data_IF_278708468249
#
_entry.id   IF_278708468249
#
_cell.length_a   1.000
_cell.length_b   1.000
_cell.length_c   1.000
_cell.angle_alpha   90.00
_cell.angle_beta   90.00
_cell.angle_gamma   90.00
#
_symmetry.space_group_name_H-M   'P 1'
#
loop_
_entity.id
_entity.type
_entity.pdbx_description
1 polymer ?
#
# COMPACT_ATOMS: atom_id res chain seq x y z
N UNK A 1 33.24 -9.85 -51.04
CA UNK A 1 32.45 -9.87 -49.84
C UNK A 1 31.73 -8.13 -49.62
N UNK A 2 30.59 -8.41 -49.67
CA UNK A 2 30.06 -6.89 -49.49
C UNK A 2 30.22 -6.68 -48.26
N UNK A 3 30.11 -5.07 -48.08
CA UNK A 3 30.73 -4.08 -46.54
C UNK A 3 28.98 -4.13 -46.21
N UNK A 4 28.99 -4.47 -44.94
CA UNK A 4 27.55 -4.19 -43.58
C UNK A 4 27.99 -2.67 -43.76
N UNK A 5 26.72 -1.79 -43.93
CA UNK A 5 27.07 -0.20 -43.36
C UNK A 5 26.07 -0.23 -42.47
N UNK A 6 25.95 0.20 -41.38
CA UNK A 6 25.41 0.43 -40.60
C UNK A 6 23.98 0.95 -40.35
N UNK A 7 22.83 1.29 -40.27
CA UNK A 7 21.60 2.05 -40.33
C UNK A 7 21.73 2.87 -39.52
N UNK A 8 21.97 4.44 -40.01
CA UNK A 8 21.96 5.47 -39.23
C UNK A 8 20.44 5.30 -38.42
N UNK A 9 21.02 5.66 -36.76
CA UNK A 9 19.70 5.75 -35.96
C UNK A 9 19.37 7.31 -36.27
N UNK A 10 18.12 7.95 -36.42
CA UNK A 10 17.74 9.30 -36.38
C UNK A 10 17.42 9.56 -34.83
N UNK A 11 17.72 10.42 -34.55
CA UNK A 11 17.91 11.00 -33.52
C UNK A 11 16.06 11.16 -32.84
N UNK A 12 15.65 10.89 -31.60
CA UNK A 12 14.53 11.19 -31.08
C UNK A 12 13.81 12.39 -30.91
N UNK A 13 12.75 12.97 -31.34
CA UNK A 13 12.09 13.68 -31.84
C UNK A 13 11.89 14.66 -29.90
N UNK A 14 12.18 16.10 -30.29
CA UNK A 14 11.98 16.66 -28.60
C UNK A 14 10.54 16.50 -28.02
N UNK A 15 10.30 15.90 -27.10
CA UNK A 15 8.91 16.06 -26.95
C UNK A 15 9.11 17.55 -26.19
N UNK A 16 8.10 17.66 -26.73
CA UNK A 16 7.19 19.64 -26.73
C UNK A 16 6.78 19.07 -24.74
N UNK A 17 6.89 19.21 -23.88
CA UNK A 17 6.89 19.17 -22.28
C UNK A 17 5.04 20.32 -22.43
N UNK A 18 4.21 19.38 -21.88
CA UNK A 18 2.57 20.35 -22.11
C UNK A 18 2.24 20.56 -20.84
N UNK A 19 3.06 21.07 -19.92
CA UNK A 19 2.96 21.55 -18.55
C UNK A 19 2.36 23.00 -18.56
N UNK A 20 0.87 23.09 -18.22
CA UNK A 20 0.89 24.85 -17.94
C UNK A 20 1.59 25.09 -16.79
N UNK A 21 2.14 26.27 -17.40
CA UNK A 21 2.89 26.95 -16.60
C UNK A 21 2.28 27.67 -15.53
N UNK A 22 1.84 27.56 -14.55
CA UNK A 22 1.35 28.12 -13.31
C UNK A 22 1.45 30.00 -12.91
N UNK A 23 0.16 30.51 -14.07
CA UNK A 23 0.32 31.54 -13.68
C UNK A 23 -0.20 32.42 -12.19
N UNK A 24 1.33 32.50 -11.92
CA UNK A 24 1.22 33.82 -10.61
C UNK A 24 -0.20 34.83 -10.84
N UNK A 25 -1.57 34.69 -10.15
CA UNK A 25 -2.10 35.42 -9.39
C UNK A 25 -1.61 36.33 -8.31
N UNK A 26 -1.42 37.39 -8.75
CA UNK A 26 -1.27 38.83 -7.95
C UNK A 26 -2.47 39.12 -7.60
N UNK A 27 -3.14 39.34 -6.06
CA UNK A 27 -3.91 39.48 -5.73
C UNK A 27 -4.37 41.48 -5.52
N UNK A 28 -5.80 40.93 -5.61
CA UNK A 28 -6.46 42.68 -5.65
C UNK A 28 -7.42 42.62 -4.60
N UNK A 29 -7.69 43.17 -3.51
CA UNK A 29 -8.45 43.61 -2.65
C UNK A 29 -10.00 44.31 -3.56
N UNK A 30 -10.98 43.45 -3.34
CA UNK A 30 -11.96 44.12 -3.65
C UNK A 30 -13.34 43.34 -2.77
N UNK A 31 -13.81 44.79 -2.38
CA UNK A 31 -15.06 44.72 -0.95
C UNK A 31 -15.81 44.30 -1.72
N UNK A 32 -17.18 43.53 -0.79
CA UNK A 32 -18.36 43.74 -0.33
C UNK A 32 -19.74 43.36 -1.37
N UNK A 33 -20.24 42.30 -1.13
CA UNK A 33 -21.61 42.59 -1.45
C UNK A 33 -22.38 41.22 -0.92
N UNK A 34 -23.13 41.61 0.23
CA UNK A 34 -24.13 40.33 1.09
C UNK A 34 -25.14 39.87 -0.56
N UNK A 35 -24.51 38.60 -0.93
CA UNK A 35 -25.97 38.06 -1.40
C UNK A 35 -26.40 36.61 -0.70
N UNK A 36 -27.86 37.22 -0.19
CA UNK A 36 -28.59 35.65 0.42
C UNK A 36 -28.58 34.70 -0.78
N UNK A 37 -28.33 33.44 -0.11
CA UNK A 37 -28.61 32.45 -0.80
C UNK A 37 -29.98 31.51 -0.60
N UNK A 38 -30.53 31.00 -1.38
CA UNK A 38 -31.83 30.04 -0.67
C UNK A 38 -31.10 29.20 -0.63
N UNK A 39 -32.24 28.26 0.34
CA UNK A 39 -32.21 26.89 0.71
C UNK A 39 -32.85 26.32 -0.22
N UNK A 40 -31.39 24.85 -0.29
CA UNK A 40 -32.19 23.86 -0.88
C UNK A 40 -33.04 22.89 -0.03
N UNK A 41 -34.21 22.12 -0.81
CA UNK A 41 -34.81 21.01 -0.07
C UNK A 41 -33.77 20.19 0.47
N UNK A 42 -34.07 19.28 1.64
CA UNK A 42 -33.59 18.72 2.37
C UNK A 42 -34.34 17.24 1.82
N UNK A 43 -33.54 15.96 0.82
CA UNK A 43 -34.31 14.48 0.34
C UNK A 43 -33.95 13.99 1.76
N UNK A 44 -35.11 13.32 2.28
CA UNK A 44 -34.76 12.29 3.24
C UNK A 44 -34.86 11.06 2.42
N UNK A 45 -33.89 10.27 2.21
CA UNK A 45 -33.91 9.06 1.77
C UNK A 45 -34.04 8.35 3.02
N UNK A 46 -35.20 7.30 2.90
CA UNK A 46 -35.04 5.70 3.44
C UNK A 46 -34.34 4.86 3.02
N UNK A 47 -33.49 4.24 4.01
CA UNK A 47 -32.51 2.95 3.67
C UNK A 47 -33.72 1.84 4.29
N UNK A 48 -33.84 1.21 3.52
CA UNK A 48 -34.49 -0.28 4.00
C UNK A 48 -33.52 -0.72 3.92
N UNK A 49 -33.51 -1.04 5.33
CA UNK A 49 -32.34 -3.00 6.05
C UNK A 49 -33.38 -3.86 5.39
N UNK A 50 -32.39 -4.65 4.51
CA UNK A 50 -32.77 -5.85 4.37
C UNK A 50 -32.13 -6.78 5.56
N UNK A 51 -32.83 -7.68 6.27
CA UNK A 51 -32.34 -8.84 6.94
C UNK A 51 -31.99 -9.81 6.09
N UNK A 52 -30.75 -10.54 6.24
CA UNK A 52 -30.22 -11.81 5.23
C UNK A 52 -29.96 -12.72 6.07
N UNK A 53 -30.74 -13.79 6.30
CA UNK A 53 -30.54 -15.12 7.31
C UNK A 53 -29.18 -15.44 7.15
N UNK A 54 -28.82 -16.11 8.21
CA UNK A 54 -27.59 -17.01 8.41
C UNK A 54 -27.62 -18.22 8.24
N UNK A 55 -27.24 -19.18 7.30
CA UNK A 55 -27.14 -20.44 6.86
C UNK A 55 -25.97 -20.78 7.02
N UNK A 56 -25.24 -21.46 8.20
CA UNK A 56 -24.52 -22.75 8.07
C UNK A 56 -24.20 -23.22 7.29
N UNK A 57 -22.84 -23.81 7.01
CA UNK A 57 -22.35 -24.78 6.20
C UNK A 57 -21.16 -25.63 7.22
N UNK A 58 -21.36 -26.71 7.50
CA UNK A 58 -20.79 -27.32 8.37
C UNK A 58 -19.29 -28.28 7.85
N UNK A 59 -18.45 -28.18 8.50
CA UNK A 59 -17.54 -29.84 8.70
C UNK A 59 -16.95 -29.98 7.37
N UNK A 60 -15.40 -29.87 7.65
CA UNK A 60 -14.36 -30.40 6.39
C UNK A 60 -13.48 -30.84 7.78
N UNK A 61 -13.24 -32.07 8.03
CA UNK A 61 -12.56 -33.29 8.63
C UNK A 61 -10.97 -32.86 7.92
N UNK A 62 -9.57 -32.57 8.65
CA UNK A 62 -8.73 -32.72 8.09
C UNK A 62 -7.73 -33.48 8.44
N UNK A 63 -7.69 -34.06 7.51
CA UNK A 63 -6.62 -35.32 7.63
C UNK A 63 -4.76 -34.81 8.23
N UNK A 64 -4.49 -35.40 9.49
CA UNK A 64 -3.05 -35.11 9.95
C UNK A 64 -2.08 -35.81 8.87
N UNK A 65 -1.34 -35.02 9.01
CA UNK A 65 0.29 -35.31 8.45
C UNK A 65 1.56 -35.74 9.18
N UNK A 66 1.94 -36.73 9.52
CA UNK A 66 3.34 -36.30 11.00
C UNK A 66 3.93 -35.59 10.69
N UNK A 67 4.76 -35.06 11.54
CA UNK A 67 6.00 -34.27 11.35
C UNK A 67 7.17 -34.65 11.52
N UNK A 68 7.93 -34.56 11.08
CA UNK A 68 9.67 -34.62 10.76
C UNK A 68 10.53 -33.52 12.11
N UNK A 69 11.02 -34.38 12.74
CA UNK A 69 11.66 -33.34 13.78
C UNK A 69 13.26 -32.74 13.57
N UNK A 70 12.76 -31.13 14.18
CA UNK A 70 14.38 -30.41 14.41
C UNK A 70 14.07 -29.37 15.40
N UNK A 71 14.43 -30.22 16.63
CA UNK A 71 14.54 -29.05 18.11
C UNK A 71 16.00 -28.72 18.04
N UNK A 72 15.76 -27.39 17.54
CA UNK A 72 15.94 -25.61 17.85
C UNK A 72 15.70 -24.84 19.02
N UNK A 73 15.25 -25.51 19.68
CA UNK A 73 14.48 -24.53 21.29
C UNK A 73 15.40 -23.21 21.14
N UNK A 74 14.68 -22.27 20.46
CA UNK A 74 14.57 -20.62 20.97
C UNK A 74 13.48 -20.79 21.73
N UNK A 75 13.32 -20.40 22.84
CA UNK A 75 12.31 -20.26 23.46
C UNK A 75 11.61 -19.18 23.13
N UNK A 76 10.55 -19.03 22.01
CA UNK A 76 9.47 -18.16 21.84
C UNK A 76 8.88 -17.66 22.95
N UNK A 77 9.06 -17.07 23.77
CA UNK A 77 8.22 -16.19 24.84
C UNK A 77 7.50 -15.32 24.05
N UNK A 78 5.96 -15.92 24.34
CA UNK A 78 4.43 -15.60 23.61
C UNK A 78 4.70 -13.74 23.95
N UNK A 79 5.06 -13.56 22.97
CA UNK A 79 5.13 -11.86 22.96
C UNK A 79 4.06 -10.96 23.20
N UNK A 80 3.49 -10.83 24.34
CA UNK A 80 2.17 -9.93 24.58
C UNK A 80 2.25 -8.52 24.20
N UNK A 81 0.99 -8.21 23.75
CA UNK A 81 0.63 -7.08 22.83
C UNK A 81 1.33 -6.08 23.45
N UNK A 82 1.52 -4.41 22.89
CA UNK A 82 1.56 -3.64 24.35
C UNK A 82 1.12 -3.23 24.84
N UNK A 83 -0.35 -3.39 24.73
CA UNK A 83 -1.30 -2.87 25.82
C UNK A 83 -1.01 -3.55 27.38
N UNK A 84 -0.06 -4.48 27.23
CA UNK A 84 0.30 -5.59 28.69
C UNK A 84 1.80 -4.80 28.95
N UNK A 85 2.20 -3.97 28.38
CA UNK A 85 3.96 -3.67 28.75
C UNK A 85 3.33 -2.29 29.39
N UNK A 86 4.06 -1.96 31.16
CA UNK A 86 3.78 -0.45 31.43
C UNK A 86 4.75 0.00 30.23
N UNK A 87 4.64 2.12 30.82
CA UNK A 87 4.92 2.80 29.95
C UNK A 87 6.93 2.80 30.25
N UNK A 88 6.92 2.21 31.45
CA UNK A 88 8.88 2.23 31.30
C UNK A 88 9.50 0.94 30.11
N UNK A 89 8.35 -0.51 30.44
CA UNK A 89 8.78 -1.41 29.51
C UNK A 89 8.38 -0.84 27.85
N UNK A 90 7.61 0.13 27.64
CA UNK A 90 7.48 0.58 25.83
C UNK A 90 8.83 1.57 25.69
N UNK A 91 9.33 1.74 26.94
CA UNK A 91 10.29 3.06 26.35
C UNK A 91 11.77 2.60 26.05
N UNK A 92 11.53 1.54 27.42
CA UNK A 92 13.13 0.61 27.25
C UNK A 92 13.25 -0.44 25.96
N UNK A 93 12.22 -0.75 26.05
CA UNK A 93 11.99 -1.95 24.83
C UNK A 93 12.30 -1.06 23.47
N UNK A 94 11.44 0.16 23.59
CA UNK A 94 11.63 1.21 22.18
C UNK A 94 13.47 1.38 22.57
N UNK A 95 13.90 1.89 23.42
CA UNK A 95 15.67 1.97 23.05
C UNK A 95 16.57 0.85 22.87
N UNK A 96 16.04 -0.51 23.74
CA UNK A 96 16.97 -1.21 23.21
C UNK A 96 16.25 -2.32 21.83
N UNK A 97 15.45 -1.35 21.42
CA UNK A 97 15.58 -1.90 19.57
C UNK A 97 14.02 -3.30 19.85
N UNK A 98 13.88 -3.94 20.93
CA UNK A 98 12.96 -4.82 21.06
C UNK A 98 12.00 -4.73 20.43
N UNK A 99 11.40 -3.61 20.06
CA UNK A 99 9.76 -3.03 19.67
C UNK A 99 9.85 -3.98 18.28
N UNK A 100 10.93 -4.34 17.86
CA UNK A 100 11.19 -4.68 16.22
C UNK A 100 10.50 -5.99 16.59
N UNK A 101 11.11 -6.54 17.42
CA UNK A 101 10.72 -8.18 17.47
C UNK A 101 8.73 -8.18 17.60
N UNK A 102 8.65 -7.36 17.62
CA UNK A 102 6.60 -7.24 17.71
C UNK A 102 6.44 -7.66 16.28
N UNK A 103 6.84 -6.93 15.33
CA UNK A 103 6.67 -7.77 13.50
C UNK A 103 6.03 -9.33 13.77
N UNK A 104 6.98 -9.84 14.54
CA UNK A 104 6.75 -11.73 15.11
C UNK A 104 5.16 -11.94 15.13
N UNK A 105 4.27 -11.01 16.15
CA UNK A 105 2.96 -11.31 16.31
C UNK A 105 2.10 -10.80 15.10
N UNK A 106 2.39 -10.22 14.11
CA UNK A 106 2.02 -10.04 13.12
C UNK A 106 2.24 -10.85 11.48
N UNK A 107 3.46 -11.77 12.01
CA UNK A 107 3.79 -12.85 11.17
C UNK A 107 2.49 -13.40 9.88
N UNK A 108 1.50 -13.46 10.67
CA UNK A 108 0.41 -14.26 9.51
C UNK A 108 -0.26 -13.41 8.81
N UNK A 109 0.14 -12.03 9.31
CA UNK A 109 -0.78 -10.65 7.97
C UNK A 109 0.26 -10.22 7.11
N UNK A 110 1.26 -10.66 7.03
CA UNK A 110 2.17 -10.83 6.07
C UNK A 110 1.76 -11.33 4.42
N UNK A 111 1.94 -10.43 3.22
CA UNK A 111 1.55 -10.76 2.11
C UNK A 111 0.40 -9.99 1.67
N UNK A 112 0.00 -10.59 0.66
CA UNK A 112 -0.65 -9.64 -0.07
C UNK A 112 -1.43 -10.49 -1.41
N UNK A 113 -2.50 -10.94 -1.40
CA UNK A 113 -3.35 -11.76 -2.03
C UNK A 113 -3.73 -10.57 -3.69
N UNK A 114 -3.12 -10.38 -4.73
CA UNK A 114 -3.57 -9.28 -5.34
C UNK A 114 -4.71 -10.00 -6.29
N UNK A 115 -5.24 -11.06 -6.48
CA UNK A 115 -6.18 -11.83 -7.21
C UNK A 115 -7.13 -11.53 -6.59
N UNK A 116 -7.86 -11.76 -5.47
CA UNK A 116 -8.72 -11.51 -4.34
C UNK A 116 -9.37 -9.86 -4.54
N UNK A 117 -8.14 -9.22 -5.35
CA UNK A 117 -8.50 -7.46 -4.85
C UNK A 117 -8.98 -7.20 -6.88
N UNK A 118 -9.94 -6.10 -7.02
CA UNK A 118 -9.93 -6.00 -8.14
C UNK A 118 -8.78 -5.17 -9.06
N UNK A 119 -8.63 -5.43 -10.16
CA UNK A 119 -7.15 -5.32 -10.61
C UNK A 119 -6.24 -4.10 -10.57
N UNK A 120 -7.28 -2.69 -10.67
CA UNK A 120 -6.99 -1.47 -10.00
C UNK A 120 -6.52 -1.52 -8.61
N UNK A 121 -7.29 -2.04 -8.26
CA UNK A 121 -6.85 -1.66 -6.35
C UNK A 121 -5.66 -2.81 -5.76
N UNK A 122 -5.92 -3.74 -6.89
CA UNK A 122 -4.53 -4.75 -6.36
C UNK A 122 -3.11 -3.45 -7.03
N UNK A 123 -3.19 -2.58 -7.69
CA UNK A 123 -1.93 -2.21 -8.33
C UNK A 123 -1.50 -0.80 -7.47
N UNK A 124 -2.51 -0.25 -7.16
CA UNK A 124 -2.57 0.78 -5.83
C UNK A 124 -2.57 -0.09 -4.56
N UNK A 125 -2.76 -0.94 -3.80
CA UNK A 125 -2.32 -1.52 -2.53
C UNK A 125 -1.05 -2.31 -2.61
N UNK A 126 -0.45 -2.69 -3.56
CA UNK A 126 0.72 -2.95 -3.76
C UNK A 126 1.64 -1.86 -3.78
N UNK A 127 1.80 -1.08 -5.05
CA UNK A 127 2.48 0.37 -4.75
C UNK A 127 2.70 1.02 -3.63
N UNK A 128 1.64 0.85 -2.57
CA UNK A 128 1.12 1.43 -1.50
C UNK A 128 1.92 0.93 -0.35
N UNK A 129 1.85 -0.47 -0.45
CA UNK A 129 2.42 -0.94 0.68
C UNK A 129 4.28 -1.25 0.49
N UNK A 130 4.30 -1.88 -1.01
CA UNK A 130 6.12 -1.61 -1.44
C UNK A 130 6.74 -0.66 -1.52
N UNK A 131 6.37 0.61 -1.69
CA UNK A 131 6.92 2.03 -1.60
C UNK A 131 6.66 2.42 -0.66
N UNK A 132 5.83 2.02 0.85
CA UNK A 132 5.21 2.93 1.88
C UNK A 132 4.99 4.61 1.47
N UNK A 133 4.22 4.72 0.52
CA UNK A 133 3.74 5.76 -0.16
C UNK A 133 2.05 6.10 -0.19
N UNK A 134 1.74 7.53 -0.12
CA UNK A 134 0.60 7.14 -0.19
C UNK A 134 -0.41 7.15 -1.77
N UNK A 135 -1.26 6.99 -1.35
CA UNK A 135 -2.13 6.87 -3.02
C UNK A 135 -1.92 7.41 -4.08
N UNK A 136 -1.67 9.11 -3.70
CA UNK A 136 -1.52 10.56 -4.68
C UNK A 136 -0.03 10.00 -5.37
N UNK A 137 0.42 9.64 -4.32
CA UNK A 137 2.58 9.44 -5.14
C UNK A 137 2.63 8.32 -5.48
N UNK A 138 2.04 7.67 -5.78
CA UNK A 138 1.98 5.55 -6.61
C UNK A 138 3.47 5.89 -7.65
N UNK A 139 2.75 6.89 -8.22
CA UNK A 139 4.33 7.08 -9.34
C UNK A 139 3.94 6.14 -10.49
N UNK A 140 2.72 5.50 -10.55
CA UNK A 140 2.76 4.67 -11.67
C UNK A 140 1.88 5.77 -12.63
N UNK A 141 1.59 5.42 -13.71
CA UNK A 141 0.59 5.70 -14.88
C UNK A 141 0.26 5.28 -16.19
N UNK A 142 -0.80 5.09 -16.89
CA UNK A 142 -0.96 4.62 -18.04
C UNK A 142 -0.73 5.10 -19.20
N UNK A 143 -0.34 4.34 -20.25
CA UNK A 143 -0.01 4.57 -21.66
C UNK A 143 -1.09 4.14 -22.55
N UNK A 144 -1.83 4.70 -23.20
CA UNK A 144 -2.91 4.00 -24.37
C UNK A 144 -2.58 4.35 -25.54
N UNK A 145 -3.10 3.37 -26.23
CA UNK A 145 -2.91 3.40 -28.15
C UNK A 145 -4.47 2.90 -28.38
N UNK A 146 -5.33 3.78 -29.03
CA UNK A 146 -6.59 3.48 -29.67
C UNK A 146 -6.08 3.39 -31.17
N UNK A 147 -6.92 2.27 -31.56
CA UNK A 147 -7.14 1.81 -33.47
C UNK A 147 -8.10 1.59 -33.53
N UNK A 148 -8.99 1.82 -34.61
CA UNK A 148 -10.18 1.69 -34.99
C UNK A 148 -11.15 1.61 -33.93
N UNK A 149 -10.94 1.95 -32.87
CA UNK A 149 -12.12 1.88 -31.92
C UNK A 149 -11.90 0.81 -30.66
N UNK A 150 -10.90 0.16 -30.70
CA UNK A 150 -10.09 -0.56 -30.00
C UNK A 150 -9.00 0.07 -29.25
N UNK A 151 -8.92 -0.40 -27.87
CA UNK A 151 -7.82 0.35 -26.89
C UNK A 151 -6.91 -0.72 -26.55
N UNK A 152 -5.98 -0.40 -26.14
CA UNK A 152 -4.91 -1.32 -25.34
C UNK A 152 -4.11 -0.12 -24.32
N UNK A 153 -4.05 -0.30 -23.05
CA UNK A 153 -3.13 0.51 -22.57
C UNK A 153 -1.46 -0.42 -21.67
N UNK A 154 -0.98 0.38 -21.56
CA UNK A 154 0.34 0.02 -20.59
C UNK A 154 0.57 0.87 -19.61
N UNK A 155 0.72 -0.51 -18.82
CA UNK A 155 0.54 0.24 -17.18
C UNK A 155 2.24 0.83 -17.24
N UNK A 156 2.46 2.11 -16.57
CA UNK A 156 4.40 2.34 -16.48
C UNK A 156 4.73 2.10 -14.81
N UNK A 157 5.39 1.58 -14.33
CA UNK A 157 5.95 1.94 -12.73
C UNK A 157 7.39 2.40 -12.90
N UNK A 158 7.49 3.73 -12.75
CA UNK A 158 9.24 4.36 -12.86
C UNK A 158 9.92 3.39 -11.64
N UNK A 159 9.25 3.99 -10.49
CA UNK A 159 10.16 3.41 -9.03
C UNK A 159 10.14 1.74 -8.79
N UNK A 160 9.03 1.21 -10.26
CA UNK A 160 9.46 -0.20 -9.93
C UNK A 160 10.71 -0.68 -11.05
N UNK A 161 11.45 -0.58 -10.95
CA UNK A 161 13.01 -0.46 -11.92
C UNK A 161 12.11 -0.15 -13.53
N UNK A 162 11.63 1.03 -13.59
CA UNK A 162 10.99 1.52 -14.74
C UNK A 162 10.38 0.20 -15.92
N UNK A 163 9.33 -0.58 -14.99
CA UNK A 163 8.81 -1.99 -15.32
C UNK A 163 7.51 -1.41 -16.06
N UNK A 164 7.24 -1.83 -16.98
CA UNK A 164 5.49 -1.72 -18.20
C UNK A 164 5.28 -2.89 -18.12
N UNK A 165 3.62 -2.78 -18.12
CA UNK A 165 2.80 -4.26 -18.17
C UNK A 165 1.97 -3.57 -19.37
N UNK A 166 1.52 -4.45 -20.49
CA UNK A 166 0.52 -4.28 -21.84
C UNK A 166 -0.26 -5.09 -21.55
N UNK A 167 -1.57 -4.28 -21.54
CA UNK A 167 -2.68 -5.48 -21.12
C UNK A 167 -2.83 -5.39 -22.64
N UNK A 168 -4.36 -6.50 -23.06
CA UNK A 168 -4.88 -7.03 -24.10
C UNK A 168 -5.63 -5.54 -24.78
N UNK A 169 -6.13 -6.01 -26.26
CA UNK A 169 -6.92 -4.97 -26.87
C UNK A 169 -8.60 -5.06 -26.42
N UNK A 170 -8.82 -3.98 -25.86
CA UNK A 170 -10.45 -3.77 -24.92
C UNK A 170 -11.20 -2.75 -26.04
N UNK A 171 -12.53 -3.10 -26.10
CA UNK A 171 -13.75 -1.64 -26.53
C UNK A 171 -13.55 -0.40 -25.81
N UNK A 172 -13.31 -0.79 -24.68
CA UNK A 172 -12.88 0.83 -23.31
C UNK A 172 -11.66 1.44 -23.34
N UNK A 173 -11.53 2.15 -22.73
CA UNK A 173 -10.01 2.83 -21.76
C UNK A 173 -10.07 2.16 -20.72
N UNK A 174 -11.34 2.03 -19.97
CA UNK A 174 -10.91 1.57 -18.68
C UNK A 174 -10.78 -0.52 -18.39
N UNK A 175 -11.54 -0.86 -19.65
CA UNK A 175 -11.54 -2.22 -19.75
C UNK A 175 -9.52 -2.52 -19.93
N UNK A 176 -9.31 -1.74 -21.06
CA UNK A 176 -7.91 -1.84 -21.51
C UNK A 176 -6.68 -1.22 -19.93
N UNK A 177 -7.02 -0.81 -19.51
CA UNK A 177 -6.26 -0.10 -18.24
C UNK A 177 -6.52 -1.37 -17.19
N UNK A 178 -7.56 -1.97 -17.07
CA UNK A 178 -8.01 -3.24 -16.02
C UNK A 178 -7.08 -4.45 -16.64
N UNK A 179 -6.70 -4.46 -18.14
CA UNK A 179 -6.16 -5.97 -18.42
C UNK A 179 -5.09 -5.26 -18.29
N UNK A 180 -4.38 -4.37 -18.13
CA UNK A 180 -2.73 -4.06 -18.19
C UNK A 180 -2.51 -4.15 -16.70
N UNK A 181 -3.29 -4.03 -15.46
CA UNK A 181 -3.15 -4.38 -14.09
C UNK A 181 -3.36 -5.32 -13.87
N UNK A 182 -4.17 -6.26 -14.87
CA UNK A 182 -4.34 -7.74 -14.76
C UNK A 182 -2.99 -8.42 -15.54
N UNK A 183 -2.36 -7.67 -16.39
CA UNK A 183 -0.58 -8.46 -16.52
C UNK A 183 0.10 -8.26 -15.85
N UNK A 184 -0.02 -6.72 -14.63
CA UNK A 184 0.90 -6.59 -13.76
C UNK A 184 0.59 -7.73 -12.47
N UNK A 185 -0.23 -8.12 -12.04
CA UNK A 185 -0.60 -8.98 -11.64
C UNK A 185 -0.35 -10.65 -11.55
N UNK A 186 -0.18 -10.56 -12.73
CA UNK A 186 0.20 -12.30 -12.81
C UNK A 186 1.59 -11.56 -13.23
N UNK A 187 2.36 -10.96 -13.33
CA UNK A 187 4.38 -11.16 -13.13
C UNK A 187 4.67 -11.51 -12.42
N UNK A 188 5.51 -12.31 -12.46
CA UNK A 188 6.07 -13.20 -11.59
C UNK A 188 6.75 -12.83 -10.25
N UNK A 189 7.62 -11.78 -10.84
CA UNK A 189 8.43 -10.92 -9.79
C UNK A 189 7.41 -9.89 -8.89
N UNK A 190 6.21 -8.82 -9.60
CA UNK A 190 4.87 -8.56 -8.38
C UNK A 190 4.53 -9.76 -7.75
N UNK A 191 4.51 -10.73 -7.97
CA UNK A 191 3.88 -12.29 -7.08
C UNK A 191 4.56 -12.15 -5.92
N UNK A 192 5.57 -12.77 -6.81
CA UNK A 192 7.29 -13.17 -5.63
C UNK A 192 6.64 -12.16 -4.11
N UNK A 193 6.95 -10.61 -4.85
CA UNK A 193 6.67 -9.70 -3.67
C UNK A 193 6.05 -9.35 -3.14
N UNK A 194 4.49 -9.83 -3.67
CA UNK A 194 3.23 -9.64 -3.18
C UNK A 194 3.06 -10.63 -1.73
N UNK A 195 3.61 -11.83 -2.21
CA UNK A 195 3.59 -12.89 -0.64
C UNK A 195 4.68 -12.47 0.53
N UNK A 196 5.53 -11.04 0.19
CA UNK A 196 6.76 -10.85 1.31
C UNK A 196 5.71 -9.56 1.35
N UNK A 197 5.52 -8.83 1.42
CA UNK A 197 4.98 -7.23 1.70
C UNK A 197 4.07 -6.98 3.25
N UNK A 198 4.50 -5.83 3.39
CA UNK A 198 4.32 -5.95 4.90
C UNK A 198 2.74 -5.20 5.21
N UNK A 199 2.32 -5.79 6.74
CA UNK A 199 0.76 -5.29 6.26
C UNK A 199 0.41 -3.61 6.57
N UNK A 200 -0.52 -3.46 5.97
CA UNK A 200 -0.38 -1.65 5.79
C UNK A 200 -0.35 -1.09 7.26
N UNK A 201 0.59 0.07 7.08
CA UNK A 201 0.28 0.74 8.20
C UNK A 201 -0.65 1.19 9.44
N UNK A 202 -1.54 1.67 8.76
CA UNK A 202 -2.97 1.57 9.30
C UNK A 202 -3.09 0.33 10.04
N UNK A 203 -2.79 -0.95 9.81
CA UNK A 203 -3.07 -1.91 10.31
C UNK A 203 -2.21 -2.19 11.79
N UNK A 204 -1.16 -1.95 11.61
CA UNK A 204 -0.15 -1.84 12.49
C UNK A 204 -0.52 -0.82 13.64
N UNK A 205 -0.50 0.25 13.06
CA UNK A 205 -1.09 1.72 13.83
C UNK A 205 -1.99 1.34 15.04
N UNK A 206 -3.51 0.67 14.11
CA UNK A 206 -4.46 0.10 15.03
C UNK A 206 -4.08 -0.79 15.84
N UNK A 207 -3.14 -1.81 15.54
CA UNK A 207 -2.38 -2.96 16.33
C UNK A 207 -2.21 -2.54 17.63
N UNK A 208 -1.15 -1.68 17.59
CA UNK A 208 -0.24 -1.03 18.34
C UNK A 208 -0.43 0.04 19.09
N UNK A 209 -2.11 0.30 18.82
CA UNK A 209 -2.15 1.59 19.99
C UNK A 209 -2.73 1.92 20.65
N UNK A 210 -1.36 2.67 21.75
CA UNK A 210 -1.57 3.59 23.21
C UNK A 210 -2.73 3.29 23.77
N UNK A 211 -3.19 2.67 24.41
CA UNK A 211 -4.43 3.10 25.27
C UNK A 211 -4.45 4.01 26.39
N UNK A 212 -5.82 4.56 26.83
CA UNK A 212 -5.65 5.68 27.73
C UNK A 212 -4.75 6.00 28.98
N UNK A 213 -4.60 5.07 29.42
CA UNK A 213 -3.50 4.73 30.61
C UNK A 213 -1.92 5.05 30.52
N UNK A 214 -1.46 4.42 28.61
CA UNK A 214 -0.47 4.60 28.32
C UNK A 214 0.02 6.33 28.16
N UNK A 215 -1.28 6.68 27.48
CA UNK A 215 -1.06 8.16 27.12
C UNK A 215 -1.14 9.09 27.96
N UNK A 216 -1.45 8.71 29.23
CA UNK A 216 -1.46 9.46 30.67
C UNK A 216 -0.68 9.11 31.31
N UNK A 217 -0.19 8.24 31.42
CA UNK A 217 1.81 7.88 31.92
C UNK A 217 2.87 8.65 31.26
N UNK A 218 2.07 8.95 30.17
CA UNK A 218 3.50 9.63 28.69
C UNK A 218 3.76 10.85 29.14
N UNK A 219 2.06 11.21 28.76
CA UNK A 219 2.26 13.04 29.76
C UNK A 219 2.76 13.43 30.93
N UNK A 220 2.53 12.83 31.88
CA UNK A 220 2.76 12.61 33.40
C UNK A 220 4.04 12.94 33.06
N UNK A 221 4.76 12.37 32.03
CA UNK A 221 6.53 12.66 31.89
C UNK A 221 6.99 13.41 30.97
N UNK A 222 6.18 14.06 30.66
CA UNK A 222 6.49 15.24 29.49
C UNK A 222 6.61 14.65 28.12
N UNK A 223 6.65 13.20 28.18
CA UNK A 223 6.37 12.98 26.56
C UNK A 223 5.43 13.28 25.50
N UNK A 224 5.55 13.32 24.46
CA UNK A 224 4.28 13.37 23.40
C UNK A 224 3.82 11.75 22.95
N UNK A 225 2.79 11.32 23.51
CA UNK A 225 1.99 10.00 23.14
C UNK A 225 2.01 9.80 21.45
N UNK A 226 1.81 10.99 20.70
CA UNK A 226 1.49 10.78 19.09
C UNK A 226 2.92 10.26 18.60
N UNK A 227 4.15 10.78 19.18
CA UNK A 227 5.59 11.01 18.45
C UNK A 227 5.79 9.44 19.18
N UNK A 228 5.64 9.17 20.36
CA UNK A 228 5.97 7.12 20.53
C UNK A 228 5.39 6.62 19.75
N UNK A 229 4.26 6.72 19.89
CA UNK A 229 3.39 5.77 18.90
C UNK A 229 3.55 5.80 17.67
N UNK A 230 4.28 7.15 16.82
CA UNK A 230 5.29 6.85 15.38
C UNK A 230 6.08 6.37 15.61
N UNK A 231 7.20 6.40 16.43
CA UNK A 231 8.35 5.58 16.58
C UNK A 231 7.68 4.13 17.26
N UNK A 232 7.23 3.44 17.57
CA UNK A 232 6.53 2.06 18.05
C UNK A 232 6.50 1.61 16.59
N UNK A 233 5.49 2.86 15.87
CA UNK A 233 5.18 1.84 14.34
C UNK A 233 6.37 1.74 13.89
N UNK A 234 6.77 2.89 13.54
CA UNK A 234 8.26 2.68 12.83
C UNK A 234 9.30 1.34 13.05
N UNK A 235 9.36 1.14 14.76
CA UNK A 235 10.30 -0.03 15.01
C UNK A 235 9.80 -1.25 14.18
N UNK A 236 8.42 -1.20 14.52
CA UNK A 236 7.78 -2.48 14.06
C UNK A 236 7.94 -2.66 12.34
N UNK A 237 7.43 -1.77 12.02
CA UNK A 237 7.43 -1.56 10.59
C UNK A 237 8.88 -2.01 10.05
N UNK A 238 10.04 -1.56 10.93
CA UNK A 238 11.32 -1.82 10.26
C UNK A 238 11.74 -3.25 10.94
N UNK A 239 11.12 -3.87 11.92
CA UNK A 239 11.21 -5.62 12.38
C UNK A 239 10.30 -6.36 11.47
N UNK A 240 9.59 -6.10 10.45
CA UNK A 240 9.05 -6.71 8.72
C UNK A 240 10.09 -6.80 8.27
N UNK A 241 10.85 -6.01 8.01
CA UNK A 241 12.42 -6.49 7.08
C UNK A 241 13.25 -7.11 7.64
N UNK A 242 13.29 -7.67 9.02
CA UNK A 242 14.16 -8.77 9.46
C UNK A 242 13.85 -9.96 9.24
N UNK A 243 12.32 -10.57 9.32
CA UNK A 243 11.62 -10.87 8.93
C UNK A 243 11.29 -11.31 7.73
N UNK A 244 11.80 -10.66 6.90
CA UNK A 244 12.22 -10.96 5.61
C UNK A 244 10.83 -10.43 4.41
N UNK A 245 10.13 -9.44 5.45
CA UNK A 245 9.24 -8.54 4.18
C UNK A 245 10.36 -7.28 2.95
N UNK A 246 9.33 -7.56 2.01
CA UNK A 246 10.38 -7.24 0.40
C UNK A 246 9.72 -5.61 0.59
N UNK A 247 10.45 -4.37 0.45
CA UNK A 247 9.96 -3.31 0.15
C UNK A 247 10.80 -2.24 -0.72
N UNK A 248 10.28 -1.41 -1.39
CA UNK A 248 11.29 -0.71 -2.09
C UNK A 248 12.80 -0.54 -1.56
N UNK A 249 12.74 0.42 -0.24
CA UNK A 249 13.80 0.18 0.62
C UNK A 249 15.06 -0.74 0.29
N UNK A 250 14.40 -1.90 0.65
CA UNK A 250 15.03 -3.24 0.78
C UNK A 250 16.00 -3.29 -0.59
N UNK A 251 14.89 -3.50 -1.88
CA UNK A 251 15.69 -3.64 -3.00
C UNK A 251 16.69 -2.40 -3.50
N UNK A 252 16.83 -1.34 -2.26
CA UNK A 252 17.80 -0.07 -3.29
C UNK A 252 16.97 0.26 -4.39
N UNK A 253 15.50 0.53 -4.15
CA UNK A 253 14.76 1.67 -4.96
C UNK A 253 14.38 3.12 -5.01
N UNK A 254 14.41 3.17 -3.08
CA UNK A 254 13.95 4.12 -2.50
C UNK A 254 15.59 5.15 -2.10
#
# INVERSE_FOLDING_TARGET
MPRWEAPKVDSPPKTNNPFPRRVKREGAPLAGAASKSPKAPRVEQETKEEEVDDETCAGVKQEECPEDGGDGQQSEVPLKGINTLDVDSILTSLRSGQISGMAEIMRPQIGCDLFQLPPMVAVNIFHGLYFAMSFEDCGFYFAEICRRGWFVATLFSPNFNNRSFRGDWRHTVLEAQCSACEAFRSDREVMEISHCLPPAVEKIRKRFRLDKRHRKALRERGLEPSLVQREIVAAVYMGFQDIGCRTALWDGLA
#
